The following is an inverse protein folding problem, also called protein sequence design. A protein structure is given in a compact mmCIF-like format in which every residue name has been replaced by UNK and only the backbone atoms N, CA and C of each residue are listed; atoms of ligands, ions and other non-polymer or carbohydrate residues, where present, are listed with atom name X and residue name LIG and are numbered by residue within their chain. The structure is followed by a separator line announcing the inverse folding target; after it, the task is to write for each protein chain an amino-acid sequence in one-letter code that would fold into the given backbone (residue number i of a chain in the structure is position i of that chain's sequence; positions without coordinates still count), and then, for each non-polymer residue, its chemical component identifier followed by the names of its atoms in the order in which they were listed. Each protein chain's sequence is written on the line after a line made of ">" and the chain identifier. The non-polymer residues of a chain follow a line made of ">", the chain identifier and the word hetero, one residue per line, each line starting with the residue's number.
data_IF_263743920213
#
_entry.id   IF_263743920213
#
_cell.length_a   1.000
_cell.length_b   1.000
_cell.length_c   1.000
_cell.angle_alpha   90.00
_cell.angle_beta   90.00
_cell.angle_gamma   90.00
#
_symmetry.space_group_name_H-M   'P 1'
#
loop_
_entity.id
_entity.type
_entity.pdbx_description
1 polymer ?
#
# COMPACT_ATOMS: atom_id res chain seq x y z
N UNK A 1 11.74 27.18 -43.31
CA UNK A 1 10.97 25.24 -42.29
C UNK A 1 11.83 26.06 -40.77
N UNK A 2 10.52 26.68 -40.53
CA UNK A 2 10.60 26.77 -38.73
C UNK A 2 10.88 25.52 -38.00
N UNK A 3 12.22 25.51 -37.48
CA UNK A 3 12.69 23.83 -36.78
C UNK A 3 11.49 24.07 -35.67
N UNK A 4 10.92 23.39 -35.98
CA UNK A 4 10.06 22.75 -34.27
C UNK A 4 11.37 22.24 -33.20
N UNK A 5 11.55 22.66 -32.16
CA UNK A 5 12.91 22.48 -31.21
C UNK A 5 11.79 21.92 -30.18
N UNK A 6 11.56 21.11 -29.73
CA UNK A 6 11.67 20.25 -27.97
C UNK A 6 11.13 21.37 -26.96
N UNK A 7 12.11 22.77 -27.23
CA UNK A 7 12.06 23.77 -26.04
C UNK A 7 10.38 24.13 -26.10
N UNK A 8 10.43 24.40 -27.53
CA UNK A 8 9.05 25.12 -28.10
C UNK A 8 7.51 24.20 -28.06
N UNK A 9 8.20 22.67 -28.22
CA UNK A 9 7.12 21.82 -27.72
C UNK A 9 6.50 22.09 -26.18
N UNK A 10 7.46 21.66 -25.35
CA UNK A 10 7.14 21.68 -24.09
C UNK A 10 6.82 23.55 -23.51
N UNK A 11 7.01 24.48 -24.40
CA UNK A 11 6.41 25.58 -23.77
C UNK A 11 5.46 25.59 -23.86
N UNK A 12 4.40 25.11 -25.07
CA UNK A 12 3.26 25.23 -25.13
C UNK A 12 2.69 23.71 -24.22
N UNK A 13 1.58 24.47 -22.84
CA UNK A 13 0.61 23.65 -22.44
C UNK A 13 -0.12 22.63 -22.89
N UNK A 14 -1.28 22.96 -24.08
CA UNK A 14 -1.76 21.95 -24.76
C UNK A 14 -0.74 20.84 -25.36
N UNK A 15 0.09 20.87 -25.61
CA UNK A 15 1.23 19.93 -25.88
C UNK A 15 1.73 19.19 -25.27
N UNK A 16 2.35 19.80 -24.18
CA UNK A 16 2.55 19.04 -22.86
C UNK A 16 1.78 17.63 -22.47
N UNK A 17 0.20 18.48 -22.38
CA UNK A 17 -0.92 17.52 -22.00
C UNK A 17 -0.80 16.41 -22.72
N UNK A 18 -1.15 16.93 -24.32
CA UNK A 18 -1.11 16.15 -24.76
C UNK A 18 0.08 14.81 -25.02
N UNK A 19 1.27 15.29 -24.89
CA UNK A 19 2.34 13.84 -24.67
C UNK A 19 2.04 13.63 -23.54
N UNK A 20 1.55 14.13 -22.19
CA UNK A 20 1.69 13.06 -21.05
C UNK A 20 -0.02 12.28 -21.33
N UNK A 21 -0.95 12.45 -22.28
CA UNK A 21 -2.30 12.38 -22.27
C UNK A 21 -2.01 11.01 -23.52
N UNK A 22 -0.86 10.51 -24.28
CA UNK A 22 -0.88 9.45 -25.35
C UNK A 22 0.38 8.55 -24.39
N UNK A 23 1.03 8.73 -23.34
CA UNK A 23 1.52 7.53 -22.44
C UNK A 23 0.62 6.47 -22.03
N UNK A 24 1.25 5.38 -22.09
CA UNK A 24 0.62 4.49 -21.48
C UNK A 24 0.04 4.21 -20.17
N UNK A 25 0.96 5.08 -19.14
CA UNK A 25 1.35 5.02 -17.80
C UNK A 25 0.43 6.02 -17.32
N UNK A 26 -0.41 5.74 -15.79
CA UNK A 26 -0.99 6.36 -15.49
C UNK A 26 0.03 8.07 -14.75
N UNK A 27 -0.06 9.15 -15.01
CA UNK A 27 0.93 10.48 -14.56
C UNK A 27 -0.11 11.10 -13.78
N UNK A 28 0.56 11.09 -12.33
CA UNK A 28 -0.12 12.28 -11.52
C UNK A 28 0.87 13.12 -11.18
N UNK A 29 0.86 14.48 -11.20
CA UNK A 29 1.48 15.56 -10.51
C UNK A 29 0.68 16.29 -9.79
N UNK A 30 1.35 16.67 -8.48
CA UNK A 30 0.92 17.12 -6.98
C UNK A 30 2.26 18.31 -6.53
N UNK A 31 1.78 19.06 -5.94
CA UNK A 31 2.58 20.36 -5.45
C UNK A 31 2.49 19.85 -3.87
N UNK A 32 3.74 20.35 -3.42
CA UNK A 32 3.53 19.79 -1.71
C UNK A 32 3.09 20.07 -0.89
N UNK A 33 1.97 20.89 -0.51
CA UNK A 33 0.22 20.42 -0.44
C UNK A 33 -0.44 19.31 -0.44
N UNK A 34 0.13 18.21 -1.29
CA UNK A 34 -0.59 17.09 -1.90
C UNK A 34 -1.30 17.03 -2.83
N UNK A 35 -1.65 18.61 -3.28
CA UNK A 35 -2.82 19.40 -4.75
C UNK A 35 -2.61 18.76 -6.08
N UNK A 36 -3.15 17.77 -6.67
CA UNK A 36 -3.17 17.28 -7.68
C UNK A 36 -3.16 18.25 -9.03
N UNK A 37 -2.35 18.54 -9.31
CA UNK A 37 -1.79 19.46 -10.58
C UNK A 37 -1.84 19.05 -12.06
N UNK A 38 -2.10 17.88 -12.12
CA UNK A 38 -2.06 16.81 -13.15
C UNK A 38 -2.32 15.57 -13.08
N UNK A 39 -3.23 15.03 -14.37
CA UNK A 39 -4.19 13.71 -14.14
C UNK A 39 -4.33 13.07 -15.67
N UNK A 40 -3.30 12.58 -16.02
CA UNK A 40 -3.32 11.75 -17.86
C UNK A 40 -4.90 10.92 -17.99
N UNK A 41 -5.15 10.82 -19.11
CA UNK A 41 -5.72 9.77 -19.47
C UNK A 41 -5.85 7.88 -18.90
N UNK A 42 -4.82 7.59 -18.86
CA UNK A 42 -4.11 6.53 -18.38
C UNK A 42 -4.00 6.48 -16.90
N UNK A 43 -4.26 7.75 -16.02
CA UNK A 43 -4.19 7.57 -14.54
C UNK A 43 -6.07 7.35 -14.36
N UNK A 44 -6.70 8.47 -15.43
CA UNK A 44 -8.02 7.99 -15.07
C UNK A 44 -8.72 6.32 -15.66
N UNK A 45 -8.21 6.14 -16.73
CA UNK A 45 -8.51 4.17 -17.10
C UNK A 45 -8.39 3.31 -15.83
N UNK A 46 -6.62 3.66 -14.95
CA UNK A 46 -6.54 2.68 -14.43
C UNK A 46 -7.32 2.67 -12.67
N UNK A 47 -7.31 3.93 -12.50
CA UNK A 47 -7.70 4.47 -10.98
C UNK A 47 -9.61 4.40 -11.07
N UNK A 48 -10.26 4.70 -11.99
CA UNK A 48 -11.48 5.47 -12.21
C UNK A 48 -11.77 6.03 -12.00
N UNK A 49 -10.88 6.96 -11.68
CA UNK A 49 -11.24 8.71 -11.33
C UNK A 49 -11.60 9.44 -12.28
N UNK A 50 -12.17 10.83 -12.49
CA UNK A 50 -12.19 11.23 -13.33
C UNK A 50 -10.89 12.51 -13.26
N UNK A 51 -10.33 13.14 -14.01
CA UNK A 51 -9.22 14.24 -14.20
C UNK A 51 -10.29 15.53 -13.72
N UNK A 52 -11.37 15.56 -13.58
CA UNK A 52 -12.30 17.10 -13.11
C UNK A 52 -12.60 16.50 -11.65
N UNK A 53 -13.22 15.43 -11.42
CA UNK A 53 -13.18 15.18 -10.02
C UNK A 53 -11.77 14.93 -9.70
N UNK A 54 -10.84 15.35 -9.64
CA UNK A 54 -9.03 14.94 -8.98
C UNK A 54 -9.11 16.05 -8.86
N UNK A 55 -8.35 16.86 -9.78
CA UNK A 55 -7.41 18.26 -10.00
C UNK A 55 -7.85 19.01 -9.09
N UNK A 56 -6.96 19.68 -8.38
CA UNK A 56 -7.19 20.83 -7.38
C UNK A 56 -7.86 20.12 -5.83
N UNK A 57 -7.49 18.81 -5.81
CA UNK A 57 -8.03 17.81 -4.51
C UNK A 57 -6.60 17.66 -3.58
N UNK A 58 -6.88 16.99 -2.55
CA UNK A 58 -5.65 16.53 -2.01
C UNK A 58 -5.64 15.02 -2.69
N UNK A 59 -4.24 14.21 -3.08
CA UNK A 59 -4.49 13.27 -3.07
C UNK A 59 -4.38 12.09 -2.30
N UNK A 60 -4.32 12.34 -0.90
CA UNK A 60 -4.71 11.31 0.36
C UNK A 60 -6.03 11.04 0.30
N UNK A 61 -6.83 12.26 0.55
CA UNK A 61 -8.42 12.11 0.36
C UNK A 61 -8.91 11.90 -0.50
N UNK A 62 -8.67 11.39 -1.31
CA UNK A 62 -9.31 11.43 -3.14
C UNK A 62 -9.32 9.56 -2.91
N UNK A 63 -7.48 9.21 -3.05
CA UNK A 63 -7.76 8.02 -3.50
C UNK A 63 -7.44 6.56 -2.21
N UNK A 64 -7.11 7.70 -0.93
CA UNK A 64 -6.69 6.69 0.56
C UNK A 64 -5.51 6.02 0.42
N UNK A 65 -5.74 5.02 2.09
CA UNK A 65 -5.18 4.35 2.01
C UNK A 65 -5.19 2.68 1.26
N UNK A 66 -4.58 2.28 0.28
CA UNK A 66 -3.20 1.97 -0.08
C UNK A 66 -2.50 3.02 -1.19
N UNK A 67 -3.41 3.89 -1.84
CA UNK A 67 -2.89 4.54 -3.45
C UNK A 67 -1.85 5.49 -2.72
N UNK A 68 -2.16 6.22 -1.43
CA UNK A 68 -1.27 7.29 -0.71
C UNK A 68 -1.51 7.18 0.59
N UNK A 69 -0.54 6.56 1.06
CA UNK A 69 -0.55 6.34 2.50
C UNK A 69 0.74 6.28 3.14
N UNK A 70 1.66 5.19 3.88
CA UNK A 70 2.84 5.30 4.52
C UNK A 70 4.21 5.05 3.75
N UNK A 71 4.15 4.35 2.56
CA UNK A 71 4.98 4.07 1.26
C UNK A 71 4.74 5.59 0.67
N UNK A 72 3.69 6.87 0.85
CA UNK A 72 3.82 8.12 0.19
C UNK A 72 5.33 9.05 0.73
N UNK A 73 6.11 9.41 0.54
CA UNK A 73 7.34 10.69 0.73
C UNK A 73 6.71 11.72 1.27
N UNK A 74 6.06 12.30 1.21
CA UNK A 74 4.55 13.35 2.10
C UNK A 74 4.37 13.08 3.48
N UNK A 75 4.17 11.48 3.60
CA UNK A 75 3.56 11.16 4.94
C UNK A 75 4.73 11.39 6.43
N UNK A 76 5.47 10.85 6.08
CA UNK A 76 6.66 11.09 7.19
C UNK A 76 7.98 12.12 6.77
N UNK A 77 7.76 13.53 7.08
CA UNK A 77 8.96 14.25 7.00
C UNK A 77 9.60 14.53 5.57
N UNK A 78 8.80 15.62 5.14
CA UNK A 78 9.85 15.86 3.60
C UNK A 78 11.64 15.75 3.63
N UNK A 79 11.63 14.96 2.97
CA UNK A 79 13.02 14.21 2.85
C UNK A 79 13.78 15.91 1.84
N UNK A 80 14.89 16.35 2.46
CA UNK A 80 15.56 17.20 1.88
C UNK A 80 16.30 16.88 0.42
N UNK A 81 16.34 15.39 0.19
CA UNK A 81 16.45 14.51 -0.63
C UNK A 81 15.37 13.77 -1.40
N UNK A 82 15.32 14.09 -2.52
CA UNK A 82 14.03 12.85 -2.93
C UNK A 82 15.19 12.16 -4.46
N UNK A 83 14.81 10.94 -3.39
CA UNK A 83 15.31 9.79 -4.70
C UNK A 83 14.37 9.04 -5.12
N UNK A 84 14.82 8.63 -6.54
CA UNK A 84 13.71 7.95 -7.75
C UNK A 84 13.33 6.36 -6.67
N UNK A 85 11.85 6.48 -6.53
CA UNK A 85 11.42 5.51 -5.56
C UNK A 85 10.41 4.63 -6.49
N UNK A 86 11.02 3.22 -6.65
CA UNK A 86 9.84 2.45 -7.53
C UNK A 86 9.71 1.18 -6.80
N UNK A 87 8.13 1.22 -6.81
CA UNK A 87 7.79 0.11 -6.03
C UNK A 87 6.06 -0.80 -6.22
N UNK A 88 6.28 -1.66 -6.20
CA UNK A 88 4.36 -2.28 -6.34
C UNK A 88 3.60 -1.76 -5.05
N UNK A 89 2.41 -1.72 -5.55
CA UNK A 89 1.80 -1.50 -4.09
C UNK A 89 -0.08 -1.87 -5.40
N UNK A 90 -1.05 -2.59 -4.60
CA UNK A 90 -2.15 -3.05 -4.87
C UNK A 90 -3.06 -1.48 -4.35
N UNK A 91 -4.20 -1.01 -5.30
CA UNK A 91 -4.89 -0.17 -5.16
C UNK A 91 -6.12 -0.60 -5.32
N UNK A 92 -7.28 0.17 -5.00
CA UNK A 92 -8.70 0.04 -5.45
C UNK A 92 -8.76 1.02 -6.29
N UNK A 93 -9.94 0.30 -7.60
CA UNK A 93 -10.71 1.53 -8.35
C UNK A 93 -11.79 2.68 -7.59
N UNK A 94 -12.00 3.70 -8.10
CA UNK A 94 -13.27 4.09 -7.60
C UNK A 94 -14.50 3.36 -7.84
N UNK A 95 -14.45 2.10 -8.26
CA UNK A 95 -15.60 0.99 -8.16
C UNK A 95 -15.21 -0.21 -7.46
N UNK A 96 -14.53 0.02 -6.62
CA UNK A 96 -13.69 -0.94 -5.06
C UNK A 96 -13.06 -2.13 -6.27
N UNK A 97 -12.79 -2.19 -7.63
CA UNK A 97 -12.25 -3.05 -8.51
C UNK A 97 -10.65 -3.16 -7.47
N UNK A 98 -9.86 -4.19 -7.30
CA UNK A 98 -8.22 -4.31 -7.26
C UNK A 98 -7.57 -3.94 -8.39
N UNK A 99 -6.73 -3.20 -8.34
CA UNK A 99 -5.35 -3.32 -9.40
C UNK A 99 -3.73 -3.37 -8.29
N UNK A 100 -3.13 -4.20 -9.62
CA UNK A 100 -1.61 -4.29 -8.51
C UNK A 100 -1.09 -3.28 -10.02
N UNK A 101 -0.66 -2.01 -9.41
CA UNK A 101 0.04 -1.31 -9.98
C UNK A 101 1.81 -1.12 -9.49
N UNK A 102 2.92 -0.86 -10.31
CA UNK A 102 3.99 -0.25 -10.29
C UNK A 102 4.02 0.93 -10.69
N UNK A 103 4.93 1.52 -9.45
CA UNK A 103 4.67 2.60 -9.06
C UNK A 103 5.99 3.32 -9.31
N UNK A 104 6.24 4.35 -9.96
CA UNK A 104 8.06 5.07 -9.93
C UNK A 104 7.62 6.45 -9.23
N UNK A 105 7.97 7.25 -8.44
CA UNK A 105 7.70 8.20 -7.81
C UNK A 105 9.31 9.56 -7.95
N UNK A 106 9.10 10.52 -8.43
CA UNK A 106 10.03 11.55 -8.92
C UNK A 106 9.94 12.60 -8.27
N UNK A 107 10.66 13.37 -7.80
CA UNK A 107 10.84 15.17 -7.27
C UNK A 107 10.74 15.85 -8.65
N UNK A 108 9.67 16.99 -8.34
CA UNK A 108 9.90 18.11 -9.45
C UNK A 108 10.44 19.24 -8.70
N UNK A 109 11.69 19.63 -9.91
CA UNK A 109 12.38 21.17 -9.44
C UNK A 109 12.35 22.10 -10.04
N UNK A 110 12.08 23.47 -9.58
CA UNK A 110 12.32 24.48 -10.06
C UNK A 110 14.22 24.68 -10.64
N UNK A 111 14.06 25.78 -11.24
CA UNK A 111 15.60 26.39 -11.70
C UNK A 111 16.43 26.41 -11.09
N UNK A 112 16.22 26.60 -9.42
CA UNK A 112 16.93 26.71 -8.49
C UNK A 112 17.33 25.66 -7.55
N UNK A 113 16.75 24.30 -8.17
CA UNK A 113 16.90 23.03 -7.73
C UNK A 113 16.07 22.83 -6.19
N UNK A 114 14.61 23.80 -6.16
CA UNK A 114 14.15 23.79 -4.86
C UNK A 114 13.24 22.55 -5.67
N UNK A 115 13.20 21.28 -4.90
CA UNK A 115 11.84 20.35 -4.38
C UNK A 115 10.41 22.27 -5.05
N UNK A 116 9.52 21.42 -5.88
CA UNK A 116 8.37 22.07 -5.82
C UNK A 116 6.73 21.09 -5.76
N UNK A 117 7.03 19.78 -6.17
CA UNK A 117 6.11 18.96 -6.55
C UNK A 117 6.64 17.16 -6.48
N UNK A 118 6.15 16.53 -6.99
CA UNK A 118 6.31 15.14 -7.59
C UNK A 118 5.14 14.59 -8.42
N UNK A 119 6.13 13.90 -9.16
CA UNK A 119 5.23 12.95 -10.72
C UNK A 119 5.43 11.71 -10.08
N UNK A 120 4.19 10.93 -10.12
CA UNK A 120 4.38 9.79 -9.66
C UNK A 120 3.74 8.84 -11.00
N UNK A 121 4.26 7.70 -11.62
CA UNK A 121 3.79 7.13 -12.91
C UNK A 121 3.63 5.99 -12.49
N UNK A 122 2.66 5.46 -13.02
CA UNK A 122 2.04 3.89 -13.02
C UNK A 122 1.79 3.07 -14.02
N UNK A 123 1.92 1.60 -13.98
CA UNK A 123 1.33 0.97 -14.67
C UNK A 123 0.39 -0.15 -14.00
N UNK A 124 -0.45 -0.45 -14.74
CA UNK A 124 -1.13 -1.91 -13.99
C UNK A 124 -0.66 -2.57 -14.81
N UNK A 125 -0.34 -4.00 -13.94
CA UNK A 125 0.39 -4.96 -14.15
C UNK A 125 -0.68 -6.55 -13.24
N UNK A 126 -1.82 -5.75 -13.06
CA UNK A 126 -2.49 -6.90 -12.39
C UNK A 126 -2.98 -7.85 -13.46
N UNK A 127 -3.00 -8.15 -14.42
CA UNK A 127 -3.45 -8.89 -15.83
C UNK A 127 -1.83 -9.68 -15.79
N UNK A 128 -0.64 -8.83 -15.89
CA UNK A 128 0.45 -9.67 -16.10
C UNK A 128 0.82 -10.21 -14.93
N UNK A 129 0.81 -10.00 -13.59
CA UNK A 129 0.85 -10.16 -12.37
C UNK A 129 0.46 -12.22 -12.36
N UNK A 130 -1.48 -11.57 -13.16
CA UNK A 130 -1.75 -13.23 -12.96
C UNK A 130 -1.42 -14.14 -14.05
N UNK A 131 -1.35 -13.60 -15.47
CA UNK A 131 -0.55 -14.29 -16.18
C UNK A 131 0.92 -14.63 -15.71
N UNK A 132 1.81 -14.26 -14.72
CA UNK A 132 3.10 -15.29 -14.45
C UNK A 132 2.57 -16.24 -13.50
N UNK A 133 1.73 -15.80 -12.65
CA UNK A 133 1.33 -16.92 -11.81
C UNK A 133 1.14 -17.75 -12.27
N UNK A 134 0.54 -18.15 -13.05
CA UNK A 134 -0.02 -19.51 -13.87
C UNK A 134 0.64 -19.79 -15.43
N UNK A 135 1.37 -18.68 -15.49
CA UNK A 135 2.99 -19.36 -16.07
C UNK A 135 4.16 -20.18 -15.25
N UNK A 136 3.96 -20.21 -13.89
CA UNK A 136 5.24 -20.28 -12.72
C UNK A 136 6.44 -19.77 -12.92
N UNK A 137 6.01 -18.41 -13.63
CA UNK A 137 6.91 -17.83 -14.13
C UNK A 137 7.54 -16.52 -12.91
N UNK A 138 7.09 -16.62 -11.26
CA UNK A 138 7.09 -15.81 -10.28
C UNK A 138 8.08 -16.77 -9.18
N UNK A 139 9.46 -16.19 -9.04
CA UNK A 139 10.06 -16.52 -7.84
C UNK A 139 9.72 -16.24 -6.56
N UNK A 140 9.21 -15.17 -6.38
CA UNK A 140 9.31 -14.64 -5.38
C UNK A 140 7.37 -13.59 -5.15
N UNK A 141 6.92 -13.56 -3.91
CA UNK A 141 5.78 -12.36 -3.92
C UNK A 141 5.70 -11.83 -2.51
N UNK A 142 5.37 -10.56 -2.43
CA UNK A 142 4.99 -10.01 -1.41
C UNK A 142 5.99 -10.26 -0.22
N UNK A 143 7.18 -10.54 -0.37
CA UNK A 143 8.40 -11.25 0.57
C UNK A 143 8.92 -12.61 0.37
N UNK A 144 7.89 -13.44 0.01
CA UNK A 144 7.96 -14.71 -0.23
C UNK A 144 9.08 -15.32 -1.33
N UNK A 145 10.29 -16.19 -1.28
CA UNK A 145 10.76 -16.57 -1.83
C UNK A 145 10.38 -18.18 -2.39
N UNK A 146 9.87 -18.86 -3.45
CA UNK A 146 9.43 -19.72 -4.12
C UNK A 146 8.90 -19.69 -5.75
N UNK A 147 9.23 -20.54 -6.08
CA UNK A 147 9.20 -21.22 -7.19
C UNK A 147 8.40 -22.40 -8.07
N UNK A 148 7.77 -23.21 -6.85
CA UNK A 148 6.98 -24.30 -6.56
C UNK A 148 5.83 -24.17 -7.04
N UNK A 149 5.11 -25.32 -8.21
CA UNK A 149 3.92 -24.97 -7.60
C UNK A 149 3.02 -24.73 -6.93
N UNK A 150 3.17 -25.42 -5.75
CA UNK A 150 2.28 -25.54 -4.55
C UNK A 150 2.65 -23.93 -4.20
N UNK A 151 3.78 -23.54 -4.35
CA UNK A 151 4.11 -22.00 -3.74
C UNK A 151 3.33 -20.53 -4.47
N UNK A 152 3.12 -21.34 -5.98
CA UNK A 152 2.09 -20.34 -6.93
C UNK A 152 0.59 -20.29 -6.59
N UNK A 153 0.42 -21.47 -5.67
CA UNK A 153 -0.78 -21.62 -5.31
C UNK A 153 -1.27 -20.98 -3.71
N UNK A 154 -0.02 -20.94 -3.16
CA UNK A 154 -0.28 -20.05 -1.78
C UNK A 154 -0.31 -18.48 -2.52
N UNK A 155 0.40 -17.97 -3.43
CA UNK A 155 0.57 -16.18 -4.10
C UNK A 155 -0.69 -16.24 -4.44
N UNK A 156 -1.70 -17.12 -5.18
CA UNK A 156 -3.06 -16.91 -5.60
C UNK A 156 -3.90 -16.80 -4.26
N UNK A 157 -3.89 -17.73 -3.76
CA UNK A 157 -4.60 -17.48 -2.39
C UNK A 157 -4.58 -16.34 -1.59
N UNK A 158 -3.03 -15.97 -1.18
CA UNK A 158 -3.14 -14.64 -0.69
C UNK A 158 -3.29 -12.91 -1.26
N UNK A 159 -3.47 -13.12 -2.74
CA UNK A 159 -4.33 -11.95 -3.87
C UNK A 159 -5.42 -12.26 -3.57
N UNK A 160 -5.94 -13.64 -2.98
CA UNK A 160 -7.49 -13.37 -3.54
C UNK A 160 -8.04 -13.24 -2.14
N UNK A 161 -7.09 -13.46 -0.86
CA UNK A 161 -7.99 -13.28 0.19
C UNK A 161 -7.60 -11.75 0.71
N UNK A 162 -6.50 -11.14 0.51
CA UNK A 162 -6.33 -9.71 0.68
C UNK A 162 -7.23 -8.77 -0.22
N UNK A 163 -8.30 -9.13 -1.05
CA UNK A 163 -9.52 -8.31 -1.26
C UNK A 163 -10.53 -8.06 -0.51
N UNK A 164 -10.20 -9.14 0.61
CA UNK A 164 -11.64 -9.22 1.58
C UNK A 164 -11.28 -8.91 2.94
N UNK A 165 -12.20 -8.47 3.92
CA UNK A 165 -12.22 -8.00 5.14
C UNK A 165 -12.79 -9.00 6.40
N UNK A 166 -12.83 -10.27 5.71
CA UNK A 166 -13.15 -11.20 6.61
C UNK A 166 -11.78 -11.77 7.59
N UNK A 167 -12.15 -12.60 8.79
CA UNK A 167 -10.81 -13.01 9.27
C UNK A 167 -10.56 -14.83 8.68
N UNK A 168 -8.62 -14.33 8.79
CA UNK A 168 -7.98 -15.87 7.71
C UNK A 168 -7.96 -16.41 8.96
N UNK A 169 -7.51 -17.65 8.37
CA UNK A 169 -6.70 -18.91 9.63
C UNK A 169 -5.35 -19.53 8.72
N UNK A 170 -4.63 -19.00 9.12
CA UNK A 170 -3.15 -19.73 8.50
C UNK A 170 -2.96 -20.48 8.83
N UNK A 171 -2.45 -21.84 8.25
CA UNK A 171 -2.33 -23.08 9.00
C UNK A 171 -0.72 -23.72 8.53
N UNK A 172 0.02 -24.43 9.27
CA UNK A 172 0.98 -25.07 8.60
C UNK A 172 1.91 -25.00 10.01
N UNK A 173 2.74 -26.08 9.24
CA UNK A 173 3.80 -26.38 10.58
C UNK A 173 4.74 -25.58 11.41
N UNK A 174 5.39 -25.86 12.33
CA UNK A 174 6.14 -24.32 13.02
C UNK A 174 7.74 -24.38 12.40
N UNK A 175 8.06 -23.32 11.88
CA UNK A 175 9.07 -22.92 11.10
C UNK A 175 8.35 -22.54 9.58
N UNK A 176 7.50 -22.39 9.18
CA UNK A 176 6.68 -22.68 7.79
C UNK A 176 6.89 -21.17 7.05
N UNK A 177 7.25 -20.38 8.20
CA UNK A 177 6.84 -18.91 7.70
C UNK A 177 5.04 -18.44 7.86
N UNK A 178 4.49 -18.95 8.68
CA UNK A 178 3.33 -18.27 8.57
C UNK A 178 2.95 -16.74 8.63
N UNK A 179 3.94 -16.15 9.67
CA UNK A 179 4.20 -14.90 9.48
C UNK A 179 4.04 -14.32 8.59
N UNK A 180 5.23 -14.80 7.51
CA UNK A 180 5.21 -13.93 6.22
C UNK A 180 4.11 -14.00 5.31
N UNK A 181 3.35 -15.38 5.31
CA UNK A 181 1.92 -15.03 4.93
C UNK A 181 0.90 -13.98 5.10
N UNK A 182 0.55 -13.82 6.74
CA UNK A 182 -0.01 -12.98 7.22
C UNK A 182 0.73 -11.66 6.67
N UNK A 183 1.63 -11.30 7.13
CA UNK A 183 2.42 -10.16 6.63
C UNK A 183 2.03 -10.02 4.78
N UNK A 184 2.26 -10.70 4.34
CA UNK A 184 1.92 -10.50 2.26
C UNK A 184 0.48 -10.48 2.42
N UNK A 185 -0.74 -10.91 3.21
CA UNK A 185 -1.80 -10.90 2.84
C UNK A 185 -2.43 -9.35 3.75
N UNK A 186 -1.76 -8.60 4.63
CA UNK A 186 -1.41 -7.67 5.05
C UNK A 186 -1.13 -6.39 4.36
N UNK A 187 -0.14 -6.45 3.62
CA UNK A 187 0.44 -5.95 2.75
C UNK A 187 -0.27 -5.70 1.04
N UNK A 188 -1.03 -6.65 0.82
CA UNK A 188 -1.67 -6.38 -0.38
C UNK A 188 -2.69 -6.15 -0.35
N UNK A 189 -3.33 -6.48 0.89
CA UNK A 189 -4.53 -5.62 1.19
C UNK A 189 -5.01 -4.50 1.28
N UNK A 190 -6.39 -3.71 1.46
CA UNK A 190 -7.10 -2.69 1.34
C UNK A 190 -6.35 -1.60 2.71
N UNK A 191 -5.94 -2.43 3.75
CA UNK A 191 -5.19 -2.00 4.78
C UNK A 191 -3.79 -2.40 4.85
N UNK A 192 -3.51 -2.34 3.75
CA UNK A 192 -1.74 -2.65 3.52
C UNK A 192 -1.26 -1.22 4.09
N UNK A 193 -1.43 -0.57 3.99
CA UNK A 193 -1.29 1.25 4.10
C UNK A 193 -1.35 1.39 5.83
N UNK A 194 -2.13 0.43 6.75
CA UNK A 194 -2.64 0.80 8.10
C UNK A 194 -1.25 -0.34 8.94
N UNK A 195 -1.51 -0.07 10.23
CA UNK A 195 -0.49 -0.88 10.78
C UNK A 195 -0.67 -2.67 10.76
N UNK A 196 0.66 -3.17 10.85
CA UNK A 196 0.48 -4.78 11.18
C UNK A 196 0.84 -5.31 12.47
N UNK A 197 0.20 -5.66 13.29
CA UNK A 197 0.54 -6.20 14.45
C UNK A 197 0.51 -7.36 15.03
N UNK A 198 2.03 -8.36 15.19
CA UNK A 198 1.94 -9.36 14.92
C UNK A 198 1.79 -9.26 16.62
N UNK A 199 0.87 -10.72 16.88
CA UNK A 199 1.26 -10.90 18.57
C UNK A 199 1.03 -12.28 18.35
N UNK A 200 1.94 -12.90 19.21
CA UNK A 200 2.55 -14.56 19.55
C UNK A 200 1.85 -14.48 20.69
N UNK A 201 0.66 -15.50 20.71
CA UNK A 201 -0.36 -15.54 21.83
C UNK A 201 0.89 -16.42 23.10
N UNK A 202 1.50 -17.57 22.64
CA UNK A 202 2.25 -18.79 23.44
C UNK A 202 3.25 -17.71 24.68
N UNK A 203 3.90 -16.02 24.03
CA UNK A 203 4.96 -15.48 24.56
C UNK A 203 4.24 -14.62 25.27
N UNK A 204 2.84 -14.89 25.71
CA UNK A 204 2.10 -13.51 26.41
C UNK A 204 1.84 -14.61 27.85
N UNK A 205 2.08 -14.23 28.89
CA UNK A 205 1.51 -14.60 30.14
C UNK A 205 0.09 -14.72 30.59
N UNK A 206 -0.39 -15.99 30.60
CA UNK A 206 -1.64 -15.77 31.17
C UNK A 206 -2.61 -14.88 31.11
N UNK A 207 -2.10 -14.34 32.85
CA UNK A 207 -2.88 -13.36 33.72
C UNK A 207 -2.53 -12.31 33.10
N UNK A 208 -2.00 -12.05 31.98
CA UNK A 208 -1.54 -10.78 31.36
C UNK A 208 -2.38 -10.94 29.86
N UNK A 209 -2.94 -11.67 29.41
CA UNK A 209 -3.05 -11.99 27.94
C UNK A 209 -4.09 -11.05 27.57
N UNK A 210 -5.30 -11.00 28.22
CA UNK A 210 -6.20 -9.92 28.55
C UNK A 210 -6.08 -8.55 28.55
N UNK A 211 -5.07 -8.01 29.53
CA UNK A 211 -4.51 -6.89 29.36
C UNK A 211 -3.98 -6.73 28.03
N UNK A 212 -3.16 -7.20 27.58
CA UNK A 212 -2.31 -7.59 26.59
C UNK A 212 -3.38 -6.78 25.04
N UNK A 213 -4.27 -7.81 25.03
CA UNK A 213 -4.68 -8.00 24.05
C UNK A 213 -6.14 -6.92 23.77
N UNK A 214 -6.50 -6.61 25.07
CA UNK A 214 -7.45 -5.41 25.38
C UNK A 214 -7.16 -4.21 25.97
N UNK A 215 -6.07 -4.31 26.69
CA UNK A 215 -5.72 -2.96 27.46
C UNK A 215 -6.94 -2.81 28.96
N UNK A 216 -5.90 -1.79 29.42
CA UNK A 216 -6.60 -1.60 30.28
C UNK A 216 -6.91 -0.21 31.37
N UNK A 217 -7.28 0.63 31.54
CA UNK A 217 -7.41 2.06 32.41
C UNK A 217 -6.89 1.56 33.76
N UNK A 218 -6.20 2.70 34.05
CA UNK A 218 -5.73 2.90 35.51
C UNK A 218 -6.32 2.53 36.65
N UNK A 219 -5.89 1.57 37.14
CA UNK A 219 -7.06 1.12 38.60
C UNK A 219 -7.63 -0.13 38.43
N UNK A 220 -7.80 -0.71 36.62
CA UNK A 220 -8.03 -1.63 36.61
C UNK A 220 -8.41 -3.43 37.59
N UNK A 221 -6.85 -3.36 37.79
CA UNK A 221 -6.55 -4.33 38.76
C UNK A 221 -5.05 -3.98 39.08
N UNK A 222 -4.90 -4.44 40.99
CA UNK A 222 -3.52 -4.33 41.47
C UNK A 222 -2.55 -4.25 40.67
N UNK A 223 -1.60 -2.90 40.56
CA UNK A 223 -0.47 -2.92 39.48
C UNK A 223 -0.57 -2.25 38.02
N UNK A 224 -2.17 -1.89 37.93
CA UNK A 224 -2.37 -0.91 36.51
C UNK A 224 -2.11 0.78 36.75
N UNK A 225 -0.69 0.89 36.82
CA UNK A 225 -0.39 2.34 37.31
C UNK A 225 -0.94 3.47 36.51
N UNK A 226 -0.63 2.66 34.81
CA UNK A 226 -1.04 3.78 34.11
C UNK A 226 -2.63 3.12 33.12
N UNK A 227 -2.87 4.18 32.28
CA UNK A 227 -3.56 3.58 31.56
C UNK A 227 -2.12 2.88 30.06
N UNK A 228 -3.42 1.72 29.41
CA UNK A 228 -2.69 1.02 28.26
C UNK A 228 -3.00 0.68 27.52
N UNK A 229 -3.01 1.24 26.11
CA UNK A 229 -3.62 0.46 24.92
C UNK A 229 -3.67 -1.07 24.22
N UNK A 230 -4.59 -1.59 24.22
CA UNK A 230 -4.48 -2.92 23.98
C UNK A 230 -3.95 -3.59 22.55
N UNK A 231 -3.57 -4.33 21.97
CA UNK A 231 -2.60 -4.97 20.72
C UNK A 231 -3.88 -4.76 19.64
N UNK A 232 -5.50 -5.27 20.27
CA UNK A 232 -6.42 -4.87 19.04
C UNK A 232 -6.81 -3.15 18.73
N UNK A 233 -6.59 -1.87 20.04
CA UNK A 233 -6.56 -0.67 19.55
C UNK A 233 -5.52 0.08 18.96
N UNK A 234 -4.51 -0.85 18.81
CA UNK A 234 -2.93 -0.59 17.88
C UNK A 234 -3.13 -1.02 16.39
N UNK A 235 -3.92 -1.90 16.70
CA UNK A 235 -3.76 -2.67 15.29
C UNK A 235 -4.92 -1.75 14.78
N UNK A 236 -5.57 -0.64 14.64
CA UNK A 236 -6.79 -0.01 14.27
C UNK A 236 -6.66 0.55 12.86
N UNK A 237 -7.64 0.47 11.75
CA UNK A 237 -7.18 0.65 10.60
C UNK A 237 -6.33 -0.01 9.83
N UNK A 238 -5.91 -1.36 10.23
CA UNK A 238 -4.63 -2.37 9.78
C UNK A 238 -5.23 -3.75 10.41
N UNK A 239 -4.25 -4.36 10.35
CA UNK A 239 -4.40 -5.76 10.39
C UNK A 239 -3.63 -6.52 12.07
N UNK A 240 -4.34 -7.07 12.49
CA UNK A 240 -3.80 -8.32 13.72
C UNK A 240 -3.81 -9.02 13.40
N UNK A 241 -2.19 -10.17 13.47
CA UNK A 241 -1.97 -11.52 13.41
C UNK A 241 -1.78 -12.18 14.68
N UNK A 242 -2.46 -13.19 14.74
CA UNK A 242 -2.36 -14.10 16.49
C UNK A 242 -2.05 -15.24 15.87
N UNK A 243 -0.38 -15.52 16.02
CA UNK A 243 -0.02 -16.29 16.23
C UNK A 243 0.52 -17.01 17.26
N UNK A 244 0.06 -18.63 16.89
CA UNK A 244 -0.42 -19.66 18.22
C UNK A 244 -1.69 -19.09 18.74
N UNK A 245 -2.58 -18.89 18.41
CA UNK A 245 -4.21 -18.90 18.59
C UNK A 245 -4.49 -19.85 19.24
N UNK A 246 -4.18 -20.93 19.02
CA UNK A 246 -4.60 -22.18 19.92
C UNK A 246 -3.83 -22.11 21.69
N UNK A 247 -2.92 -21.81 21.88
CA UNK A 247 -2.67 -21.20 23.03
C UNK A 247 -3.19 -20.36 24.30
N UNK A 248 -4.48 -19.78 23.49
CA UNK A 248 -5.19 -19.06 24.28
C UNK A 248 -6.21 -19.70 25.02
N UNK A 249 -6.65 -19.47 26.51
CA UNK A 249 -7.45 -19.55 26.98
C UNK A 249 -8.98 -19.64 26.90
N UNK A 250 -9.61 -20.97 26.89
CA UNK A 250 -10.79 -20.85 25.89
C UNK A 250 -12.07 -20.48 26.48
N UNK A 251 -11.58 -19.27 27.74
CA UNK A 251 -12.62 -19.00 28.53
C UNK A 251 -12.27 -17.41 28.31
N UNK A 252 -11.82 -16.88 27.32
CA UNK A 252 -12.09 -15.00 26.69
C UNK A 252 -12.97 -15.32 25.78
#
# INVERSE_FOLDING_TARGET
>A
MNELSLNAILADKKNLEHILDNLMEGIIAHDKGRRILFFNRAAEAITGYSRDEVLGKDCHAVFGSPFCGSRCSFCLDMPETFNHDAYSVNILTKNGDPRSIEMSVTGMTDEKGCLVGVLAAFRDVTDLLGLKIRLGELTSFAGIIGRDHKMLQVYEQIRDLSMNDFPVLVSGETGTGKELVAAAIHSESRRGGGPFVPVNCGALPEGLIESELFGHTKGAFSGAVRDKKGRFELAHGGTIFLDEISELPKLM
#
